data_IF_318765923823
#
_entry.id   IF_318765923823
#
_cell.length_a   1.000
_cell.length_b   1.000
_cell.length_c   1.000
_cell.angle_alpha   90.00
_cell.angle_beta   90.00
_cell.angle_gamma   90.00
#
_symmetry.space_group_name_H-M   'P 1'
#
loop_
_entity.id
_entity.type
_entity.pdbx_description
1 polymer ?
#
# COMPACT_ATOMS: atom_id res chain seq x y z
N UNK A 1 -34.75 -18.40 -43.84
CA UNK A 1 -34.60 -16.86 -43.27
C UNK A 1 -34.00 -17.04 -42.11
N UNK A 2 -32.66 -16.97 -42.01
CA UNK A 2 -32.40 -16.71 -40.24
C UNK A 2 -31.91 -15.56 -39.81
N UNK A 3 -32.67 -14.92 -38.95
CA UNK A 3 -31.75 -13.65 -37.70
C UNK A 3 -30.74 -14.16 -37.49
N UNK A 4 -30.07 -13.07 -37.63
CA UNK A 4 -28.40 -13.06 -36.90
C UNK A 4 -28.67 -11.56 -36.13
N UNK A 5 -28.93 -11.67 -34.76
CA UNK A 5 -28.58 -10.27 -33.44
C UNK A 5 -27.30 -10.25 -33.11
N UNK A 6 -26.72 -9.25 -33.00
CA UNK A 6 -25.21 -8.85 -32.84
C UNK A 6 -25.59 -8.61 -31.48
N UNK A 7 -24.97 -9.26 -30.89
CA UNK A 7 -24.37 -9.46 -29.55
C UNK A 7 -23.19 -8.08 -29.24
N UNK A 8 -23.40 -7.48 -28.49
CA UNK A 8 -23.24 -6.54 -27.92
C UNK A 8 -22.45 -7.21 -26.43
N UNK A 9 -21.15 -7.31 -26.17
CA UNK A 9 -19.98 -7.89 -24.82
C UNK A 9 -20.53 -7.56 -24.02
N UNK A 10 -20.68 -8.38 -23.01
CA UNK A 10 -21.21 -8.05 -21.48
C UNK A 10 -20.38 -7.00 -20.72
N UNK A 11 -20.57 -5.73 -20.60
CA UNK A 11 -19.53 -4.91 -19.35
C UNK A 11 -19.46 -5.87 -18.17
N UNK A 12 -18.85 -6.47 -17.54
CA UNK A 12 -18.35 -7.35 -16.32
C UNK A 12 -18.52 -6.55 -15.08
N UNK A 13 -19.51 -7.21 -14.51
CA UNK A 13 -20.62 -6.71 -13.36
C UNK A 13 -19.78 -6.28 -12.32
N UNK A 14 -19.13 -5.10 -12.07
CA UNK A 14 -18.82 -4.56 -11.13
C UNK A 14 -19.74 -4.70 -9.54
N UNK A 15 -18.80 -5.61 -9.00
CA UNK A 15 -19.59 -6.29 -7.51
C UNK A 15 -19.89 -5.24 -6.75
N UNK A 16 -21.09 -4.76 -6.56
CA UNK A 16 -21.75 -4.13 -5.61
C UNK A 16 -21.54 -4.38 -3.85
N UNK A 17 -20.98 -4.22 -3.24
CA UNK A 17 -20.77 -4.03 -1.77
C UNK A 17 -19.52 -4.14 -0.83
N UNK A 18 -18.48 -4.67 -1.84
CA UNK A 18 -17.32 -4.94 -0.97
C UNK A 18 -16.56 -3.77 -0.56
N UNK A 19 -16.52 -3.22 0.63
CA UNK A 19 -15.58 -2.32 1.40
C UNK A 19 -14.22 -2.69 0.89
N UNK A 20 -13.25 -1.65 1.13
CA UNK A 20 -11.72 -2.31 0.80
C UNK A 20 -11.12 -1.52 1.88
N UNK A 21 -11.42 -0.29 2.93
CA UNK A 21 -11.10 0.22 3.77
C UNK A 21 -11.11 -0.83 5.36
N UNK A 22 -10.35 -1.32 6.14
CA UNK A 22 -11.06 -1.90 7.48
C UNK A 22 -10.74 -3.40 7.21
N UNK A 23 -10.82 -4.16 6.15
CA UNK A 23 -10.83 -5.70 5.71
C UNK A 23 -9.33 -6.27 5.35
N UNK A 24 -9.76 -7.58 6.01
CA UNK A 24 -8.35 -8.39 5.67
C UNK A 24 -7.83 -8.32 4.12
N UNK A 25 -6.12 -8.48 4.34
CA UNK A 25 -5.82 -8.23 2.86
C UNK A 25 -5.85 -9.08 2.09
N UNK A 26 -6.26 -10.27 2.85
CA UNK A 26 -5.98 -11.91 1.97
C UNK A 26 -7.74 -11.51 0.82
N UNK A 27 -8.41 -10.92 1.67
CA UNK A 27 -9.86 -10.73 1.09
C UNK A 27 -10.01 -9.77 0.02
N UNK A 28 -9.05 -8.86 -0.47
CA UNK A 28 -8.71 -7.54 -1.12
C UNK A 28 -8.16 -8.17 -2.12
N UNK A 29 -7.09 -9.35 -2.46
CA UNK A 29 -6.25 -10.28 -3.80
C UNK A 29 -7.02 -11.11 -4.23
N UNK A 30 -8.24 -11.87 -3.96
CA UNK A 30 -8.88 -12.74 -3.84
C UNK A 30 -9.36 -12.51 -5.13
N UNK A 31 -9.75 -10.90 -6.00
CA UNK A 31 -9.80 -10.39 -7.27
C UNK A 31 -8.76 -9.50 -7.76
N UNK A 32 -7.83 -9.34 -7.04
CA UNK A 32 -6.44 -8.85 -7.34
C UNK A 32 -5.34 -9.32 -8.82
N UNK A 33 -4.87 -8.37 -9.86
CA UNK A 33 -4.41 -9.03 -10.79
C UNK A 33 -3.03 -9.78 -10.35
N UNK A 34 -1.92 -10.01 -10.97
CA UNK A 34 -1.09 -10.98 -11.38
C UNK A 34 -0.01 -10.46 -9.46
N UNK A 35 0.76 -9.94 -9.74
CA UNK A 35 0.82 -9.40 -8.67
C UNK A 35 0.66 -9.77 -6.87
N UNK A 36 -0.61 -9.96 -6.67
CA UNK A 36 -0.83 -10.27 -5.67
C UNK A 36 -1.00 -8.90 -4.29
N UNK A 37 -1.26 -7.69 -5.29
CA UNK A 37 -1.30 -6.71 -4.34
C UNK A 37 -2.69 -5.80 -4.30
N UNK A 38 -3.88 -5.33 -3.44
CA UNK A 38 -4.83 -4.71 -4.08
C UNK A 38 -4.63 -3.86 -4.97
N UNK A 39 -6.02 -3.68 -5.90
CA UNK A 39 -5.91 -2.61 -6.82
C UNK A 39 -6.05 -1.23 -6.31
N UNK A 40 -6.37 -0.77 -5.70
CA UNK A 40 -6.16 0.55 -4.90
C UNK A 40 -4.56 1.15 -4.14
N UNK A 41 -4.17 0.50 -4.14
CA UNK A 41 -2.21 0.61 -3.38
C UNK A 41 -2.01 0.64 -4.68
N UNK A 42 -1.89 -0.13 -5.71
CA UNK A 42 -1.39 0.20 -6.84
C UNK A 42 -1.66 1.31 -7.62
N UNK A 43 -3.06 1.27 -8.04
CA UNK A 43 -3.15 2.70 -8.12
C UNK A 43 -3.22 3.87 -7.68
N UNK A 44 -2.50 4.29 -6.04
CA UNK A 44 -2.37 5.41 -4.81
C UNK A 44 -0.61 5.46 -5.53
N UNK A 45 0.53 4.11 -5.46
CA UNK A 45 1.48 4.24 -5.84
C UNK A 45 1.78 4.43 -7.08
N UNK A 46 1.21 4.13 -8.15
CA UNK A 46 1.25 4.60 -9.64
C UNK A 46 0.84 6.22 -9.68
N UNK A 47 0.25 6.59 -9.06
CA UNK A 47 0.38 8.30 -8.98
C UNK A 47 1.03 8.99 -8.26
N UNK A 48 1.34 8.17 -7.19
CA UNK A 48 2.73 8.68 -6.57
C UNK A 48 3.94 8.80 -6.97
N UNK A 49 4.44 7.76 -7.68
CA UNK A 49 5.58 7.50 -8.49
C UNK A 49 5.35 8.99 -10.01
N UNK A 50 4.09 9.02 -10.21
CA UNK A 50 4.43 10.14 -11.55
C UNK A 50 4.19 11.35 -11.11
N UNK A 51 3.91 11.87 -10.03
CA UNK A 51 3.19 12.95 -9.38
C UNK A 51 3.72 13.33 -8.27
N UNK A 52 4.38 12.48 -7.43
CA UNK A 52 4.47 12.76 -5.96
C UNK A 52 6.57 12.48 -5.15
N UNK A 53 7.46 11.99 -6.41
CA UNK A 53 8.64 11.74 -6.13
C UNK A 53 9.54 12.90 -5.72
N UNK A 54 9.44 13.95 -6.63
CA UNK A 54 9.90 15.32 -6.22
C UNK A 54 8.90 16.16 -5.45
N UNK A 55 8.11 15.76 -4.78
CA UNK A 55 7.26 16.44 -3.94
C UNK A 55 7.53 16.49 -2.32
N UNK A 56 8.22 17.83 -1.84
CA UNK A 56 8.63 17.87 -0.93
C UNK A 56 7.99 17.50 0.25
N UNK A 57 8.38 16.76 1.74
CA UNK A 57 7.82 15.84 1.85
C UNK A 57 6.46 15.59 2.17
N UNK A 58 6.83 14.79 0.61
CA UNK A 58 6.17 13.69 0.37
C UNK A 58 6.05 12.63 1.47
N UNK A 59 4.64 12.21 2.08
CA UNK A 59 4.36 11.17 3.27
C UNK A 59 4.56 11.51 4.80
N UNK A 60 5.49 12.73 4.80
CA UNK A 60 5.37 13.70 6.24
C UNK A 60 4.22 14.53 5.89
N UNK A 61 3.73 15.41 5.32
CA UNK A 61 2.78 16.00 4.93
C UNK A 61 1.17 15.66 5.03
N UNK A 62 0.59 16.68 6.29
CA UNK A 62 -0.81 15.90 6.28
C UNK A 62 -1.88 16.32 4.71
N UNK A 63 -2.51 15.36 3.93
CA UNK A 63 -3.11 15.84 3.15
C UNK A 63 -4.63 16.25 3.47
N UNK A 64 -5.68 17.04 2.92
CA UNK A 64 -7.19 17.23 3.26
C UNK A 64 -7.36 16.29 3.24
N UNK A 65 -8.17 16.07 5.05
CA UNK A 65 -9.27 15.13 5.83
C UNK A 65 -10.14 15.17 4.79
N UNK A 66 -10.21 15.65 4.31
CA UNK A 66 -12.44 15.95 3.53
C UNK A 66 -11.71 15.30 2.01
N UNK A 67 -10.80 15.45 1.61
CA UNK A 67 -10.38 14.55 0.42
C UNK A 67 -9.88 13.35 0.07
N UNK A 68 -9.37 13.09 1.70
CA UNK A 68 -8.82 11.52 1.66
C UNK A 68 -10.15 10.65 2.08
N UNK A 69 -11.49 11.38 3.18
CA UNK A 69 -12.71 11.01 3.51
C UNK A 69 -13.55 10.96 1.99
N UNK A 70 -13.44 11.22 1.00
CA UNK A 70 -13.82 11.59 -0.05
C UNK A 70 -13.58 10.45 -0.58
N UNK A 71 -12.05 10.36 -0.97
CA UNK A 71 -11.13 8.96 -1.98
C UNK A 71 -11.97 7.85 -1.47
N UNK A 72 -11.69 8.07 -0.11
CA UNK A 72 -11.97 6.90 0.44
C UNK A 72 -13.63 6.29 0.39
N UNK A 73 -14.44 7.17 0.83
CA UNK A 73 -15.80 6.66 0.82
C UNK A 73 -16.06 6.24 -0.98
N UNK A 74 -14.86 6.65 -2.26
CA UNK A 74 -15.30 6.14 -3.20
C UNK A 74 -14.38 5.15 -3.41
N UNK A 75 -13.64 4.83 -2.77
CA UNK A 75 -12.94 3.24 -2.99
C UNK A 75 -13.89 2.17 -2.02
N UNK A 76 -14.39 2.32 -0.88
CA UNK A 76 -15.18 1.62 -0.47
C UNK A 76 -16.57 1.38 -1.41
N UNK A 77 -17.59 2.02 -2.01
CA UNK A 77 -18.09 2.26 -2.85
C UNK A 77 -18.10 1.39 -4.21
N UNK A 78 -16.74 0.99 -4.10
CA UNK A 78 -16.53 0.46 -5.68
C UNK A 78 -16.51 1.29 -6.72
N UNK A 79 -16.53 2.71 -6.57
CA UNK A 79 -16.73 3.74 -7.19
C UNK A 79 -15.44 3.94 -8.07
N UNK A 80 -15.34 4.41 -9.54
CA UNK A 80 -13.95 4.53 -10.11
C UNK A 80 -13.21 5.75 -9.50
N UNK A 81 -12.33 5.42 -9.37
CA UNK A 81 -11.24 6.82 -8.54
C UNK A 81 -10.66 6.79 -9.27
N UNK A 82 -10.83 8.57 -9.94
CA UNK A 82 -9.45 9.20 -10.56
C UNK A 82 -8.93 10.36 -9.78
N UNK A 83 -7.68 9.49 -9.27
CA UNK A 83 -6.36 10.29 -8.21
C UNK A 83 -5.67 11.40 -8.93
N UNK A 84 -5.80 11.16 -10.22
CA UNK A 84 -5.27 12.55 -11.22
C UNK A 84 -6.60 13.95 -11.06
N UNK A 85 -7.44 13.39 -11.40
CA UNK A 85 -8.42 15.41 -10.70
C UNK A 85 -8.92 15.03 -9.75
N UNK A 86 -9.61 13.72 -8.67
CA UNK A 86 -9.56 13.93 -7.73
C UNK A 86 -9.06 13.86 -6.28
N UNK A 87 -7.48 14.00 -6.81
CA UNK A 87 -6.51 13.75 -5.64
C UNK A 87 -5.38 15.42 -6.23
N UNK A 88 -4.59 15.03 -4.62
CA UNK A 88 -3.35 15.75 -4.42
C UNK A 88 -2.47 14.79 -3.93
N UNK A 89 -1.05 15.08 -3.91
CA UNK A 89 0.00 14.52 -3.79
C UNK A 89 -0.14 14.07 -1.77
N UNK A 90 -0.47 15.01 -1.40
CA UNK A 90 -0.58 15.02 -0.15
C UNK A 90 -2.14 14.28 0.60
N UNK A 91 -2.88 14.30 -0.10
CA UNK A 91 -3.97 13.74 0.29
C UNK A 91 -4.02 12.06 -0.36
N UNK A 92 -3.49 11.48 -1.46
CA UNK A 92 -2.99 10.27 -1.72
C UNK A 92 -2.07 9.54 -0.87
N UNK A 93 -1.01 10.25 -0.52
CA UNK A 93 -0.44 9.72 0.29
C UNK A 93 -0.19 9.58 1.25
N UNK A 94 -1.56 10.27 2.31
CA UNK A 94 -1.85 9.93 3.54
C UNK A 94 -3.15 8.95 3.44
N UNK A 95 -3.49 9.09 2.18
CA UNK A 95 -4.54 7.70 2.29
C UNK A 95 -3.77 6.18 2.08
N UNK A 96 -2.72 6.24 1.31
CA UNK A 96 -2.00 5.31 1.32
C UNK A 96 -1.66 4.77 2.49
N UNK A 97 -0.97 5.18 3.37
CA UNK A 97 -1.05 5.30 4.76
C UNK A 97 -2.13 5.00 5.97
N UNK A 98 -3.36 5.27 5.46
CA UNK A 98 -4.02 5.36 5.81
C UNK A 98 -5.21 4.03 5.73
N UNK A 99 -5.21 3.37 4.60
CA UNK A 99 -5.25 1.89 4.52
C UNK A 99 -4.75 1.13 4.88
N UNK A 100 -3.33 1.15 5.08
CA UNK A 100 -2.48 -0.14 5.94
C UNK A 100 -2.63 0.29 7.34
N UNK A 101 -2.50 1.36 8.13
CA UNK A 101 -3.25 1.40 9.67
C UNK A 101 -4.66 0.70 9.90
N UNK A 102 -5.63 1.09 8.87
CA UNK A 102 -6.93 0.22 8.94
C UNK A 102 -6.77 -1.27 8.48
N UNK A 103 -6.12 -1.79 8.10
CA UNK A 103 -6.01 -3.03 8.09
C UNK A 103 -6.23 -3.72 9.14
N UNK A 104 -7.17 -4.96 9.44
CA UNK A 104 -7.63 -5.57 11.10
C UNK A 104 -6.55 -6.14 11.67
N UNK A 105 -5.18 -6.96 10.63
CA UNK A 105 -3.89 -7.72 11.15
C UNK A 105 -3.32 -5.88 10.34
N UNK A 106 -1.59 -6.33 11.25
CA UNK A 106 -0.90 -4.78 10.73
C UNK A 106 -0.39 -5.79 9.23
N UNK A 107 0.61 -4.72 8.54
CA UNK A 107 1.48 -5.72 7.35
C UNK A 107 2.59 -6.37 8.31
N UNK A 108 2.93 -6.28 9.16
CA UNK A 108 3.92 -7.11 9.84
C UNK A 108 3.01 -7.58 11.31
N UNK A 109 2.67 -8.22 11.64
CA UNK A 109 1.47 -9.02 12.53
C UNK A 109 2.32 -9.06 14.25
N UNK A 110 1.87 -9.02 14.93
CA UNK A 110 2.61 -9.23 16.59
C UNK A 110 3.69 -10.29 16.80
N UNK A 111 3.15 -11.55 16.31
CA UNK A 111 3.84 -12.64 16.46
C UNK A 111 5.01 -12.39 15.09
N UNK A 112 5.40 -11.63 13.82
CA UNK A 112 6.61 -11.35 13.79
C UNK A 112 7.31 -10.44 14.16
N UNK A 113 6.51 -9.34 14.94
CA UNK A 113 7.35 -8.16 15.21
C UNK A 113 8.20 -8.69 16.57
N UNK A 114 7.79 -9.74 17.57
CA UNK A 114 8.50 -10.31 18.62
C UNK A 114 9.61 -10.76 18.24
N UNK A 115 9.80 -11.46 16.83
CA UNK A 115 10.88 -11.78 16.18
C UNK A 115 11.91 -11.13 16.11
N UNK A 116 11.36 -9.97 14.78
CA UNK A 116 12.57 -9.10 14.60
C UNK A 116 12.73 -7.93 15.71
N UNK A 117 11.89 -7.45 16.95
CA UNK A 117 12.68 -7.32 18.24
C UNK A 117 13.92 -8.04 18.40
N UNK A 118 13.52 -9.48 18.71
CA UNK A 118 14.65 -10.07 19.48
C UNK A 118 16.42 -10.42 18.89
N UNK A 119 16.07 -10.42 17.04
CA UNK A 119 16.90 -10.18 16.02
C UNK A 119 17.54 -9.51 16.49
N UNK A 120 17.36 -8.01 16.77
CA UNK A 120 17.86 -6.98 16.57
C UNK A 120 18.46 -6.43 17.66
N UNK A 121 18.44 -7.11 19.06
CA UNK A 121 18.49 -7.31 20.04
C UNK A 121 19.96 -7.85 20.32
N UNK A 122 19.67 -9.64 19.55
CA UNK A 122 21.09 -10.06 20.26
C UNK A 122 22.22 -10.28 18.46
N UNK A 123 21.99 -9.65 17.74
CA UNK A 123 22.36 -9.20 16.57
C UNK A 123 22.72 -7.83 15.95
N UNK A 124 24.13 -7.09 15.42
CA UNK A 124 24.43 -6.08 15.21
C UNK A 124 23.60 -5.68 14.06
N UNK A 125 23.33 -4.58 13.59
CA UNK A 125 22.98 -4.29 11.82
C UNK A 125 24.18 -4.50 11.32
N UNK A 126 22.67 -5.21 10.27
CA UNK A 126 23.53 -5.46 8.89
C UNK A 126 24.70 -6.74 8.46
N UNK A 127 24.40 -7.36 9.85
CA UNK A 127 25.55 -8.73 9.93
C UNK A 127 24.68 -9.44 8.79
N UNK A 128 25.39 -10.60 8.40
CA UNK A 128 24.75 -11.84 7.87
C UNK A 128 23.52 -12.38 8.46
N UNK A 129 24.05 -12.57 9.95
CA UNK A 129 23.15 -13.62 10.97
C UNK A 129 22.14 -12.67 11.32
N UNK A 130 21.72 -11.41 10.97
CA UNK A 130 20.69 -10.73 11.45
C UNK A 130 19.84 -10.66 9.93
N UNK A 131 20.08 -10.40 9.16
CA UNK A 131 20.07 -10.50 7.15
C UNK A 131 19.15 -11.56 7.43
N UNK A 132 19.54 -13.07 7.53
CA UNK A 132 19.32 -14.01 7.29
C UNK A 132 17.95 -14.43 7.96
N UNK A 133 18.23 -13.89 9.71
CA UNK A 133 17.54 -14.36 10.57
C UNK A 133 15.48 -13.30 10.17
N UNK A 134 15.89 -11.91 9.69
CA UNK A 134 15.11 -11.11 9.16
C UNK A 134 14.73 -12.09 7.88
N UNK A 135 15.50 -12.55 6.73
CA UNK A 135 14.39 -12.85 5.51
C UNK A 135 14.01 -14.30 6.23
N UNK A 136 14.34 -15.27 7.10
CA UNK A 136 13.16 -16.44 7.69
C UNK A 136 12.12 -15.82 8.24
N UNK A 137 12.32 -14.40 9.06
CA UNK A 137 10.78 -13.99 9.81
C UNK A 137 10.22 -13.10 8.70
N UNK A 138 10.47 -12.66 7.73
CA UNK A 138 9.57 -12.13 6.34
C UNK A 138 9.41 -13.49 5.52
N UNK A 139 9.73 -14.35 5.90
CA UNK A 139 9.40 -15.60 5.02
C UNK A 139 7.91 -16.54 5.51
N UNK A 140 8.07 -16.21 7.01
CA UNK A 140 7.13 -16.50 7.55
C UNK A 140 5.52 -15.98 7.52
N UNK A 141 5.66 -14.57 7.18
CA UNK A 141 4.36 -13.44 6.71
C UNK A 141 3.38 -13.94 6.04
N UNK A 142 1.54 -14.05 5.95
CA UNK A 142 1.11 -14.67 4.93
C UNK A 142 1.81 -13.77 3.89
N UNK A 143 1.28 -14.52 2.31
CA UNK A 143 1.66 -14.35 1.07
C UNK A 143 1.30 -12.97 0.73
N UNK A 144 0.20 -12.55 1.21
CA UNK A 144 -0.45 -11.07 0.65
C UNK A 144 0.37 -10.10 1.47
N UNK A 145 0.18 -10.31 2.45
CA UNK A 145 1.86 -9.21 3.61
C UNK A 145 3.01 -9.38 2.78
N UNK A 146 3.21 -10.71 2.51
CA UNK A 146 4.83 -10.66 1.60
C UNK A 146 5.02 -9.45 0.37
N UNK A 147 3.87 -9.81 -0.52
CA UNK A 147 3.75 -9.46 -1.95
C UNK A 147 3.37 -7.35 -1.74
N UNK A 148 2.54 -7.30 -0.72
CA UNK A 148 2.31 -6.02 -0.08
C UNK A 148 3.67 -4.67 0.23
N UNK A 149 4.52 -5.87 1.24
CA UNK A 149 5.80 -5.33 1.98
C UNK A 149 6.84 -5.24 0.53
N UNK A 150 6.50 -6.43 -0.08
CA UNK A 150 7.81 -6.13 -1.67
C UNK A 150 7.21 -4.79 -2.23
N UNK A 151 6.10 -4.91 -2.81
CA UNK A 151 5.43 -3.57 -3.35
C UNK A 151 5.69 -2.52 -2.80
N UNK A 152 6.04 -1.80 -1.91
CA UNK A 152 5.71 -0.85 -1.23
C UNK A 152 7.25 -0.23 -0.24
N UNK A 153 8.10 -1.30 -0.28
CA UNK A 153 9.27 -1.35 -0.26
C UNK A 153 9.95 -0.77 -1.54
N UNK A 154 9.43 -1.25 -3.02
CA UNK A 154 10.12 -0.82 -3.91
C UNK A 154 9.88 0.65 -4.03
N UNK A 155 8.72 0.30 -3.89
CA UNK A 155 8.34 1.99 -4.31
C UNK A 155 8.80 3.11 -3.32
N UNK A 156 9.16 3.01 -1.97
CA UNK A 156 9.42 3.69 -0.88
C UNK A 156 11.00 3.78 -1.19
N UNK A 157 11.84 3.11 -1.85
CA UNK A 157 13.62 3.10 -2.06
C UNK A 157 13.55 4.19 -3.18
N UNK A 158 12.19 3.75 -4.05
CA UNK A 158 12.39 4.98 -5.42
C UNK A 158 12.20 6.20 -4.62
N UNK A 159 11.17 6.37 -3.47
CA UNK A 159 11.16 8.23 -3.28
C UNK A 159 12.42 8.04 -2.13
N UNK A 160 13.00 7.02 -1.69
CA UNK A 160 14.18 7.77 -1.17
C UNK A 160 15.55 8.32 -1.74
N UNK A 161 15.36 7.34 -3.35
CA UNK A 161 16.28 8.52 -4.07
C UNK A 161 16.32 9.63 -4.43
N UNK A 162 14.80 10.03 -4.28
CA UNK A 162 14.63 11.60 -4.99
C UNK A 162 14.65 12.11 -3.02
N UNK A 163 15.59 11.81 -2.35
CA UNK A 163 15.52 12.52 -0.91
C UNK A 163 16.30 13.82 -1.11
N UNK A 164 17.07 14.21 -1.81
CA UNK A 164 18.02 15.31 -2.33
C UNK A 164 16.53 16.52 -2.73
N UNK A 165 15.99 15.68 -3.43
CA UNK A 165 14.47 17.28 -3.87
C UNK A 165 13.23 17.03 -2.43
N UNK A 166 12.99 16.11 -2.61
CA UNK A 166 11.69 15.71 -1.68
C UNK A 166 11.93 15.82 -0.38
N UNK A 167 13.00 15.83 0.39
CA UNK A 167 13.98 15.65 1.69
C UNK A 167 13.52 14.22 2.46
N UNK A 168 12.52 12.89 1.97
CA UNK A 168 12.44 12.22 2.60
C UNK A 168 13.63 11.19 2.31
N UNK A 169 14.42 10.97 3.34
CA UNK A 169 15.29 10.03 3.37
C UNK A 169 14.72 8.15 3.76
N UNK A 170 15.79 7.31 3.56
CA UNK A 170 15.08 6.07 4.39
C UNK A 170 14.26 5.89 6.16
N UNK A 171 15.52 6.70 6.27
CA UNK A 171 14.86 7.38 8.16
C UNK A 171 13.96 7.92 8.18
N UNK A 172 13.44 9.01 7.45
CA UNK A 172 12.36 10.04 7.61
C UNK A 172 11.37 9.22 7.52
N UNK A 173 11.10 8.14 6.30
CA UNK A 173 10.19 7.23 5.85
C UNK A 173 9.87 6.03 6.57
N UNK A 174 10.83 5.40 7.50
CA UNK A 174 10.58 4.66 8.52
C UNK A 174 9.74 5.48 9.36
N UNK A 175 10.03 6.38 9.82
CA UNK A 175 9.73 7.35 11.07
C UNK A 175 8.31 7.32 11.16
N UNK A 176 8.07 8.02 9.54
CA UNK A 176 6.58 8.32 9.19
C UNK A 176 5.56 6.81 8.50
N UNK A 177 6.23 5.51 8.24
CA UNK A 177 5.35 4.59 7.99
C UNK A 177 5.39 3.70 9.05
N UNK A 178 6.01 3.57 9.98
CA UNK A 178 6.85 2.86 11.18
C UNK A 178 5.33 2.53 11.84
N UNK A 179 4.22 3.36 12.46
CA UNK A 179 3.03 3.59 12.91
C UNK A 179 1.88 2.74 11.98
N UNK A 180 1.94 2.80 10.66
CA UNK A 180 1.27 1.63 9.60
C UNK A 180 1.59 0.78 9.41
N UNK A 181 2.55 0.37 9.58
CA UNK A 181 3.22 -0.68 9.12
C UNK A 181 2.88 -1.75 10.67
N UNK A 182 3.52 -1.50 11.55
CA UNK A 182 3.46 -1.84 13.09
C UNK A 182 2.25 -1.54 13.48
N UNK A 183 1.31 -2.38 14.61
CA UNK A 183 0.38 -2.27 15.15
C UNK A 183 1.08 -1.85 16.96
#
# INVERSE_FOLDING_TARGET
VRHTTNKVSPDLPFSRGKSTFGVPLEALVEGATQCGVPLLVIQMVEYLEVFGLEHVGIFRISGSVNKIKELKQKYNQGEKVDLVNDGDVDSVASLLKLFLKELPVAVFPDNICSGLLKTFQEHKMHTTECIENLRELLGCLPKAHQNLLRFLSAFLLKVAAYSAVNFMTLENLAIVFGPALFK
#
